data_IF_213206781956
#
_entry.id   IF_213206781956
#
_cell.length_a   1.000
_cell.length_b   1.000
_cell.length_c   1.000
_cell.angle_alpha   90.00
_cell.angle_beta   90.00
_cell.angle_gamma   90.00
#
_symmetry.space_group_name_H-M   'P 1'
#
loop_
_entity.id
_entity.type
_entity.pdbx_description
1 polymer ?
#
# COMPACT_ATOMS: atom_id res chain seq x y z
N UNK A 1 19.28 -7.95 12.68
CA UNK A 1 17.46 -8.01 11.80
C UNK A 1 17.00 -6.87 12.88
N UNK A 2 17.73 -5.96 12.56
CA UNK A 2 16.95 -3.85 13.15
C UNK A 2 16.06 -3.75 11.81
N UNK A 3 15.47 -4.50 10.81
CA UNK A 3 14.87 -3.85 9.77
C UNK A 3 12.96 -3.69 10.53
N UNK A 4 12.57 -4.28 11.30
CA UNK A 4 11.04 -4.09 12.14
C UNK A 4 11.09 -2.69 12.48
N UNK A 5 12.30 -2.05 12.74
CA UNK A 5 11.98 -0.13 12.88
C UNK A 5 11.90 0.92 11.76
N UNK A 6 12.73 -0.17 11.09
CA UNK A 6 12.49 0.81 9.55
C UNK A 6 11.34 0.29 8.97
N UNK A 7 10.46 -0.88 9.23
CA UNK A 7 9.10 -1.15 8.78
C UNK A 7 8.21 -0.77 9.65
N UNK A 8 8.41 -0.48 10.83
CA UNK A 8 7.33 0.55 11.28
C UNK A 8 7.01 1.81 11.17
N UNK A 9 8.48 2.16 10.86
CA UNK A 9 8.61 3.81 10.13
C UNK A 9 7.45 3.82 9.14
N UNK A 10 8.04 2.74 7.94
CA UNK A 10 7.40 2.73 6.50
C UNK A 10 5.66 2.45 6.50
N UNK A 11 5.13 1.98 7.06
CA UNK A 11 4.22 1.51 8.06
C UNK A 11 3.27 2.66 8.36
N UNK A 12 4.09 3.72 9.57
CA UNK A 12 3.24 4.88 10.17
C UNK A 12 3.22 5.82 9.27
N UNK A 13 4.24 6.04 8.16
CA UNK A 13 4.33 6.86 6.58
C UNK A 13 3.20 6.15 6.09
N UNK A 14 2.71 4.89 5.61
CA UNK A 14 1.81 4.96 4.75
C UNK A 14 0.05 5.15 5.57
N UNK A 15 0.31 4.89 6.89
CA UNK A 15 -0.72 5.73 7.21
C UNK A 15 -0.95 6.91 7.04
N UNK A 16 -0.25 7.72 7.94
CA UNK A 16 -0.64 9.35 7.40
C UNK A 16 -1.09 9.64 6.06
N UNK A 17 -0.33 9.22 5.09
CA UNK A 17 -0.58 9.08 3.39
C UNK A 17 -2.10 8.63 3.52
N UNK A 18 -2.80 7.64 3.60
CA UNK A 18 -4.20 6.80 3.81
C UNK A 18 -5.15 7.55 4.52
N UNK A 19 -4.63 7.82 5.50
CA UNK A 19 -5.40 9.19 6.56
C UNK A 19 -5.77 10.66 5.47
N UNK A 20 -4.74 10.88 5.49
CA UNK A 20 -4.57 12.02 3.76
C UNK A 20 -5.79 11.99 2.84
N UNK A 21 -5.75 10.81 2.47
CA UNK A 21 -5.82 10.00 0.78
C UNK A 21 -7.48 10.35 1.76
N UNK A 22 -7.78 9.33 2.40
CA UNK A 22 -9.43 9.45 2.90
C UNK A 22 -9.63 10.55 3.41
N UNK A 23 -9.40 11.59 4.33
CA UNK A 23 -9.87 12.98 4.24
C UNK A 23 -10.45 13.51 3.03
N UNK A 24 -9.15 13.48 2.39
CA UNK A 24 -9.33 14.49 1.02
C UNK A 24 -10.73 13.76 0.24
N UNK A 25 -11.11 11.75 -0.08
CA UNK A 25 -11.72 11.63 -0.77
C UNK A 25 -12.95 12.13 -0.05
N UNK A 26 -13.46 11.66 1.18
CA UNK A 26 -14.67 12.55 2.37
C UNK A 26 -14.79 14.01 1.48
N UNK A 27 -13.91 14.79 1.76
CA UNK A 27 -14.35 16.48 1.63
C UNK A 27 -14.72 16.68 0.19
N UNK A 28 -13.94 15.53 -1.44
CA UNK A 28 -14.61 16.17 -2.54
C UNK A 28 -16.01 15.12 -2.58
N UNK A 29 -16.27 14.15 -2.11
CA UNK A 29 -17.01 13.52 -2.70
C UNK A 29 -18.37 13.36 -1.90
N UNK A 30 -18.17 13.83 -0.71
CA UNK A 30 -19.39 13.44 0.63
C UNK A 30 -20.71 14.52 -0.08
N UNK A 31 -21.57 14.43 -0.84
CA UNK A 31 -22.82 15.03 -0.60
C UNK A 31 -22.96 16.09 0.12
N UNK A 32 -23.64 16.91 0.12
CA UNK A 32 -23.77 18.14 0.87
C UNK A 32 -25.18 17.44 1.89
N UNK A 33 -24.81 17.29 3.47
CA UNK A 33 -26.34 16.98 4.31
C UNK A 33 -27.29 18.15 3.65
N UNK A 34 -28.42 17.19 3.73
CA UNK A 34 -29.76 17.96 3.73
C UNK A 34 -29.66 19.10 4.66
N UNK A 35 -30.27 20.64 5.01
CA UNK A 35 -30.16 21.36 5.65
C UNK A 35 -31.71 21.40 6.44
N UNK A 36 -32.38 20.50 5.69
CA UNK A 36 -33.77 20.31 6.33
C UNK A 36 -34.18 18.56 5.77
N UNK A 37 -35.01 18.45 7.22
CA UNK A 37 -35.65 17.11 6.55
C UNK A 37 -36.44 16.29 5.97
N UNK A 38 -36.91 17.31 4.90
CA UNK A 38 -37.62 17.14 3.92
C UNK A 38 -36.62 17.55 2.72
N UNK A 39 -36.36 16.36 2.30
CA UNK A 39 -35.77 16.76 0.89
C UNK A 39 -36.20 17.33 -0.52
N UNK A 40 -37.10 17.75 -0.41
CA UNK A 40 -37.89 18.42 -1.49
C UNK A 40 -38.24 20.21 -0.88
N UNK A 41 -38.02 20.76 0.05
CA UNK A 41 -37.70 21.79 0.93
C UNK A 41 -37.29 22.91 0.06
N UNK A 42 -37.96 23.82 0.07
CA UNK A 42 -37.60 24.82 -0.60
C UNK A 42 -35.71 25.49 -0.18
N UNK A 43 -35.41 25.12 0.70
CA UNK A 43 -34.55 25.48 1.15
C UNK A 43 -33.16 24.51 0.81
N UNK A 44 -33.19 23.30 1.10
CA UNK A 44 -32.73 22.54 -0.04
C UNK A 44 -32.59 22.55 -1.58
N UNK A 45 -33.72 22.97 -2.08
CA UNK A 45 -33.81 23.33 -3.40
C UNK A 45 -33.16 24.45 -4.08
N UNK A 46 -33.24 25.81 -3.22
CA UNK A 46 -32.61 27.15 -3.41
C UNK A 46 -30.94 26.34 -2.98
N UNK A 47 -30.01 25.73 -2.09
CA UNK A 47 -29.33 25.54 -2.00
C UNK A 47 -27.91 24.75 -3.08
N UNK A 48 -29.22 24.06 -3.70
CA UNK A 48 -28.78 23.20 -5.27
C UNK A 48 -29.18 24.04 -6.59
N UNK A 49 -29.47 25.62 -5.99
CA UNK A 49 -29.55 26.50 -7.09
C UNK A 49 -28.49 26.89 -7.75
N UNK A 50 -28.21 26.84 -8.98
CA UNK A 50 -27.16 27.73 -9.87
C UNK A 50 -27.06 29.22 -9.54
N UNK A 51 -26.33 29.94 -9.16
CA UNK A 51 -26.22 31.34 -8.75
C UNK A 51 -26.56 31.95 -9.62
N UNK A 52 -27.52 32.82 -9.28
CA UNK A 52 -28.44 34.27 -10.51
C UNK A 52 -27.27 35.34 -10.04
N UNK A 53 -26.60 35.40 -11.71
CA UNK A 53 -25.49 36.47 -11.61
C UNK A 53 -24.37 36.78 -13.01
N UNK A 54 -24.23 35.79 -13.06
CA UNK A 54 -23.77 35.96 -15.13
C UNK A 54 -24.82 35.99 -15.67
N UNK A 55 -25.17 37.49 -16.37
CA UNK A 55 -25.64 37.94 -17.25
C UNK A 55 -24.71 37.62 -18.63
N UNK A 56 -26.01 36.70 -19.33
CA UNK A 56 -25.66 36.75 -21.01
C UNK A 56 -26.63 37.65 -21.24
N UNK A 57 -25.95 38.63 -22.15
CA UNK A 57 -26.25 39.68 -22.63
C UNK A 57 -27.78 39.23 -23.66
N UNK A 58 -28.99 39.96 -24.10
CA UNK A 58 -29.81 39.24 -24.90
C UNK A 58 -29.56 39.58 -26.44
N UNK A 59 -29.90 38.30 -27.13
CA UNK A 59 -29.45 38.49 -28.76
C UNK A 59 -30.29 37.81 -29.55
N UNK A 60 -31.40 38.87 -29.96
CA UNK A 60 -32.96 38.46 -31.18
C UNK A 60 -32.40 37.31 -31.97
N UNK A 61 -33.54 36.66 -32.03
CA UNK A 61 -33.60 35.69 -33.54
C UNK A 61 -34.48 36.79 -34.50
N UNK A 62 -33.42 36.30 -35.54
CA UNK A 62 -34.44 36.43 -37.04
C UNK A 62 -33.29 35.60 -38.18
N UNK A 63 -33.66 34.82 -39.36
CA UNK A 63 -32.94 35.58 -40.41
C UNK A 63 -32.06 35.14 -41.48
N UNK A 64 -32.13 33.82 -41.97
CA UNK A 64 -31.67 33.56 -43.32
C UNK A 64 -30.07 33.60 -44.02
N UNK A 65 -29.96 32.51 -44.71
CA UNK A 65 -29.17 31.80 -45.64
C UNK A 65 -27.90 31.92 -46.11
N UNK A 66 -27.50 30.68 -46.33
CA UNK A 66 -26.83 30.04 -47.50
C UNK A 66 -25.07 30.40 -47.61
N UNK A 67 -23.90 29.77 -47.84
CA UNK A 67 -23.80 28.44 -48.85
C UNK A 67 -22.28 27.17 -48.01
N UNK A 68 -22.55 26.31 -49.03
CA UNK A 68 -21.30 25.58 -49.54
C UNK A 68 -21.18 24.14 -48.97
N UNK A 69 -21.84 23.52 -49.56
CA UNK A 69 -21.15 21.80 -49.79
C UNK A 69 -19.78 21.35 -49.16
N UNK A 70 -20.07 19.90 -48.82
CA UNK A 70 -20.37 18.88 -49.50
C UNK A 70 -20.42 17.46 -48.55
N UNK A 71 -21.13 16.62 -49.55
CA UNK A 71 -21.56 15.54 -49.12
C UNK A 71 -20.74 14.51 -49.47
N UNK A 72 -20.55 12.62 -49.02
CA UNK A 72 -21.81 11.72 -48.87
C UNK A 72 -21.45 11.07 -47.91
N UNK A 73 -22.72 9.91 -47.31
CA UNK A 73 -23.81 8.88 -47.90
C UNK A 73 -25.22 8.23 -46.65
N UNK A 74 -25.91 8.66 -46.54
CA UNK A 74 -27.01 7.70 -46.50
C UNK A 74 -27.54 6.54 -46.10
N UNK A 75 -28.50 6.87 -44.94
CA UNK A 75 -30.09 6.79 -45.08
C UNK A 75 -29.97 5.34 -44.42
N UNK A 76 -30.68 5.08 -43.48
CA UNK A 76 -32.42 5.56 -43.20
C UNK A 76 -33.16 5.43 -42.26
N UNK A 77 -33.42 6.42 -41.56
CA UNK A 77 -35.42 5.74 -40.87
C UNK A 77 -35.54 5.23 -39.94
N UNK A 78 -36.13 5.39 -38.81
CA UNK A 78 -37.52 6.06 -38.40
C UNK A 78 -37.49 6.48 -36.70
N UNK A 79 -38.10 7.87 -36.52
CA UNK A 79 -38.88 8.38 -35.57
C UNK A 79 -39.09 7.13 -34.18
N UNK A 80 -38.62 7.31 -32.99
CA UNK A 80 -40.07 7.70 -32.04
C UNK A 80 -38.94 8.26 -31.09
N UNK A 81 -38.98 9.79 -30.35
CA UNK A 81 -39.83 10.17 -29.16
C UNK A 81 -40.90 10.13 -28.78
N UNK A 82 -41.30 9.96 -27.71
CA UNK A 82 -41.07 10.73 -26.31
C UNK A 82 -40.70 9.67 -25.30
N UNK A 83 -39.75 10.10 -24.28
CA UNK A 83 -40.66 10.83 -22.75
C UNK A 83 -39.09 11.19 -21.89
N UNK A 84 -39.65 12.73 -22.11
CA UNK A 84 -38.67 13.51 -21.37
C UNK A 84 -39.61 13.32 -19.86
N UNK A 85 -38.98 13.00 -19.09
CA UNK A 85 -39.64 13.03 -17.82
C UNK A 85 -39.00 11.22 -16.64
N UNK A 86 -38.11 11.44 -16.09
CA UNK A 86 -37.90 11.42 -14.66
C UNK A 86 -36.80 9.67 -14.94
N UNK A 87 -35.34 10.13 -14.59
CA UNK A 87 -34.32 9.31 -14.96
C UNK A 87 -33.40 10.11 -13.89
N UNK A 88 -33.45 10.86 -12.79
CA UNK A 88 -32.32 11.34 -11.97
C UNK A 88 -32.22 10.73 -10.96
N UNK A 89 -32.47 9.74 -10.46
CA UNK A 89 -32.68 9.19 -9.23
C UNK A 89 -32.22 7.80 -9.04
N UNK A 90 -31.92 7.36 -9.89
CA UNK A 90 -31.26 5.74 -9.95
C UNK A 90 -29.70 6.21 -9.66
N UNK A 91 -29.12 6.86 -10.43
CA UNK A 91 -27.94 7.45 -10.03
C UNK A 91 -27.34 7.98 -8.87
N UNK A 92 -28.28 8.83 -8.07
CA UNK A 92 -27.59 8.96 -7.02
C UNK A 92 -27.64 8.12 -5.71
N UNK A 93 -28.65 7.26 -5.68
CA UNK A 93 -28.47 5.88 -4.41
C UNK A 93 -27.52 5.49 -4.85
N UNK A 94 -26.99 5.18 -5.97
CA UNK A 94 -26.35 4.14 -6.81
C UNK A 94 -24.31 4.81 -6.47
N UNK A 95 -24.69 6.13 -6.43
CA UNK A 95 -23.43 7.05 -6.03
C UNK A 95 -22.59 7.06 -4.61
N UNK A 96 -24.46 7.31 -3.81
CA UNK A 96 -24.46 7.59 -2.29
C UNK A 96 -24.08 5.99 -1.27
N UNK A 97 -24.50 4.77 -2.32
CA UNK A 97 -23.93 3.63 -1.70
C UNK A 97 -22.45 3.43 -1.89
N UNK A 98 -21.67 3.30 -3.67
CA UNK A 98 -20.14 3.38 -3.72
C UNK A 98 -19.07 4.18 -2.78
N UNK A 99 -20.21 5.71 -2.62
CA UNK A 99 -19.62 6.47 -1.63
C UNK A 99 -19.10 5.68 -0.12
N UNK A 100 -20.15 5.14 0.37
CA UNK A 100 -20.28 4.36 2.09
C UNK A 100 -19.49 3.23 1.56
N UNK A 101 -19.62 2.15 0.55
CA UNK A 101 -18.70 0.88 -0.04
C UNK A 101 -17.20 1.56 0.53
N UNK A 102 -16.69 2.30 -0.14
CA UNK A 102 -15.53 3.09 -0.36
C UNK A 102 -14.81 3.39 0.85
N UNK A 103 -15.89 4.29 1.92
CA UNK A 103 -15.05 4.80 2.74
C UNK A 103 -15.45 3.47 3.65
N UNK A 104 -16.15 2.33 3.90
CA UNK A 104 -15.76 1.68 4.49
C UNK A 104 -14.53 0.79 4.26
N UNK A 105 -14.23 0.42 2.99
CA UNK A 105 -12.67 0.08 2.74
C UNK A 105 -11.97 0.16 3.27
N UNK A 106 -11.86 1.73 2.76
CA UNK A 106 -10.44 2.86 3.59
C UNK A 106 -10.41 2.35 4.81
N UNK A 107 -11.98 3.00 5.62
CA UNK A 107 -11.46 2.94 7.21
C UNK A 107 -11.42 1.22 7.77
N UNK A 108 -11.53 0.50 7.30
CA UNK A 108 -10.95 -1.40 7.39
C UNK A 108 -10.02 -1.26 7.22
N UNK A 109 -8.92 -0.75 5.83
CA UNK A 109 -7.41 -0.80 5.71
C UNK A 109 -6.82 -0.37 6.87
N UNK A 110 -7.41 0.86 6.96
CA UNK A 110 -6.59 1.68 8.20
C UNK A 110 -6.70 1.11 9.80
N UNK A 111 -7.58 0.89 9.87
CA UNK A 111 -7.85 -0.55 10.87
C UNK A 111 -6.66 -1.51 11.15
N UNK A 112 -6.89 -1.86 10.07
CA UNK A 112 -5.48 -3.51 10.49
C UNK A 112 -4.68 -2.71 10.05
N UNK A 113 -3.99 -1.39 9.27
CA UNK A 113 -2.93 -0.93 9.63
C UNK A 113 -2.59 -1.06 11.06
N UNK A 114 -3.50 0.16 11.73
CA UNK A 114 -3.01 0.05 12.78
C UNK A 114 -2.74 -1.68 13.94
N UNK A 115 -3.54 -2.10 13.74
CA UNK A 115 -3.42 -3.42 14.38
C UNK A 115 -2.15 -4.12 13.80
N UNK A 116 -1.86 -4.36 12.84
CA UNK A 116 -0.43 -4.25 12.13
C UNK A 116 0.70 -3.42 12.86
N UNK A 117 0.84 -2.39 13.29
CA UNK A 117 1.79 -1.64 13.92
C UNK A 117 1.49 -1.80 15.40
N UNK A 118 0.35 -2.02 15.87
CA UNK A 118 0.28 -2.60 17.54
C UNK A 118 1.36 -3.66 17.33
N UNK A 119 0.90 -4.67 16.45
CA UNK A 119 1.84 -6.07 16.44
C UNK A 119 3.34 -5.69 15.98
N UNK A 120 3.34 -4.81 14.97
CA UNK A 120 5.23 -4.24 14.98
C UNK A 120 5.95 -4.13 16.01
N UNK A 121 5.66 -3.22 16.83
CA UNK A 121 5.37 -2.37 18.21
C UNK A 121 6.08 -3.56 19.12
N UNK A 122 5.06 -4.73 19.44
CA UNK A 122 5.36 -5.46 20.43
C UNK A 122 6.23 -6.84 20.21
N UNK A 123 6.42 -6.97 18.62
CA UNK A 123 7.60 -7.71 18.24
C UNK A 123 8.72 -6.94 18.30
N UNK A 124 9.18 -5.50 18.59
CA UNK A 124 10.42 -4.92 18.63
C UNK A 124 11.58 -5.68 19.70
N UNK A 125 12.54 -5.86 19.17
CA UNK A 125 13.74 -6.87 19.88
C UNK A 125 13.96 -5.84 20.58
N UNK A 126 14.41 -6.62 21.99
CA UNK A 126 14.68 -5.70 23.18
C UNK A 126 13.87 -4.48 23.74
N UNK A 127 12.62 -4.00 23.54
CA UNK A 127 11.08 -3.46 23.82
C UNK A 127 11.20 -4.12 24.96
N UNK A 128 11.47 -3.12 26.25
CA UNK A 128 11.40 -3.07 27.76
C UNK A 128 12.60 -3.68 28.25
N UNK A 129 13.47 -4.12 27.65
CA UNK A 129 14.70 -4.10 28.22
C UNK A 129 15.44 -3.10 28.18
N UNK A 130 15.84 -2.99 29.86
CA UNK A 130 17.08 -1.49 30.25
C UNK A 130 18.55 -1.69 29.03
N UNK A 131 18.84 -0.31 29.13
CA UNK A 131 19.92 -0.58 28.52
C UNK A 131 21.03 -1.23 28.78
N UNK A 132 21.68 -1.24 30.28
CA UNK A 132 22.78 -2.32 31.43
C UNK A 132 22.18 -3.68 31.39
N UNK A 133 21.15 -4.13 30.90
CA UNK A 133 21.16 -5.65 30.94
C UNK A 133 21.12 -6.08 29.20
N UNK A 134 21.02 -5.14 28.22
CA UNK A 134 21.45 -5.48 26.88
C UNK A 134 23.26 -5.47 26.60
N UNK A 135 23.70 -4.48 27.41
CA UNK A 135 25.02 -4.04 27.77
C UNK A 135 26.00 -5.69 28.13
N UNK A 136 24.92 -6.14 29.68
CA UNK A 136 25.14 -7.34 30.25
C UNK A 136 25.24 -8.51 29.05
N UNK A 137 24.61 -8.67 28.37
CA UNK A 137 24.23 -9.79 27.33
C UNK A 137 25.25 -9.69 26.24
N UNK A 138 25.76 -8.89 25.94
CA UNK A 138 26.60 -8.05 24.57
C UNK A 138 27.86 -8.94 25.32
N UNK A 139 28.05 -8.26 26.38
CA UNK A 139 29.42 -8.96 27.21
C UNK A 139 29.98 -10.33 27.28
N UNK A 140 28.46 -10.89 28.18
CA UNK A 140 28.54 -12.16 27.93
C UNK A 140 28.22 -12.73 26.67
N UNK A 141 27.85 -12.67 26.03
CA UNK A 141 27.56 -13.19 24.65
C UNK A 141 28.98 -12.80 23.64
N UNK A 142 30.21 -11.90 24.04
CA UNK A 142 31.37 -11.87 23.17
C UNK A 142 32.12 -12.75 24.59
N UNK A 143 32.21 -13.21 25.19
CA UNK A 143 32.87 -13.54 26.62
C UNK A 143 32.53 -15.36 25.98
N UNK A 144 31.42 -15.88 25.99
CA UNK A 144 30.92 -16.81 24.84
C UNK A 144 31.95 -16.93 23.88
N UNK A 145 31.72 -16.62 23.01
CA UNK A 145 32.07 -16.49 21.45
C UNK A 145 33.67 -15.94 21.37
N UNK A 146 34.58 -15.62 22.21
CA UNK A 146 35.77 -16.56 22.62
C UNK A 146 36.15 -17.40 22.67
N UNK A 147 35.43 -18.09 23.61
CA UNK A 147 35.83 -19.76 24.23
C UNK A 147 35.49 -20.63 22.95
N UNK A 148 34.51 -20.56 22.30
CA UNK A 148 33.64 -20.98 20.84
C UNK A 148 34.91 -20.98 20.18
N UNK A 149 35.59 -19.46 19.77
CA UNK A 149 36.74 -19.74 18.99
C UNK A 149 37.67 -19.85 18.85
N UNK A 150 37.74 -20.00 20.65
CA UNK A 150 39.40 -21.12 21.19
C UNK A 150 38.59 -22.51 20.52
N UNK A 151 37.69 -22.86 21.33
CA UNK A 151 37.83 -24.31 20.93
C UNK A 151 37.26 -24.75 19.48
N UNK A 152 37.04 -23.90 19.02
CA UNK A 152 37.19 -23.72 17.21
C UNK A 152 38.55 -23.82 16.91
N UNK A 153 39.28 -23.49 17.12
CA UNK A 153 40.75 -23.46 16.54
C UNK A 153 41.43 -24.45 17.04
N UNK A 154 41.31 -25.12 18.39
CA UNK A 154 41.97 -26.27 18.59
C UNK A 154 41.63 -27.39 17.94
N UNK A 155 40.22 -27.64 17.37
CA UNK A 155 39.94 -29.02 16.70
C UNK A 155 40.39 -28.62 15.16
N UNK A 156 40.39 -27.31 14.95
CA UNK A 156 41.09 -27.40 13.35
C UNK A 156 42.57 -27.47 13.33
N UNK A 157 43.35 -26.96 14.10
CA UNK A 157 44.89 -28.00 15.08
C UNK A 157 44.84 -29.28 15.10
N UNK A 158 44.32 -29.93 16.00
CA UNK A 158 44.24 -31.57 15.98
C UNK A 158 43.52 -32.30 14.47
N UNK A 159 42.76 -31.74 13.44
CA UNK A 159 41.94 -31.97 12.43
C UNK A 159 43.08 -31.99 11.26
N UNK A 160 44.37 -30.38 11.53
CA UNK A 160 45.36 -30.89 10.42
C UNK A 160 46.27 -31.47 10.89
N UNK A 161 47.03 -32.02 12.09
CA UNK A 161 47.48 -32.76 12.46
C UNK A 161 47.11 -34.31 12.03
N UNK A 162 46.31 -34.55 12.37
CA UNK A 162 45.72 -35.81 11.67
C UNK A 162 45.57 -35.78 10.56
N UNK A 163 45.37 -34.95 9.29
CA UNK A 163 45.45 -34.72 8.54
C UNK A 163 46.69 -35.08 7.62
N UNK A 164 47.72 -34.70 8.20
CA UNK A 164 49.14 -34.76 8.12
C UNK A 164 49.90 -35.97 8.17
N UNK A 165 49.02 -36.80 9.37
CA UNK A 165 48.99 -38.26 9.52
C UNK A 165 48.83 -38.88 8.41
N UNK A 166 47.38 -38.79 8.18
CA UNK A 166 46.74 -39.57 7.14
C UNK A 166 47.56 -39.52 5.54
N UNK A 167 47.81 -38.06 5.60
CA UNK A 167 48.72 -38.06 4.17
C UNK A 167 50.01 -38.39 4.11
N UNK A 168 50.77 -38.62 4.84
CA UNK A 168 52.11 -39.57 5.30
C UNK A 168 51.81 -41.13 5.23
N UNK A 169 50.46 -41.69 5.63
CA UNK A 169 50.60 -43.05 5.45
C UNK A 169 50.42 -43.24 4.06
N UNK A 170 49.11 -42.01 3.38
CA UNK A 170 49.17 -42.36 1.97
C UNK A 170 50.41 -42.61 1.11
N UNK A 171 51.50 -41.58 1.82
CA UNK A 171 52.62 -41.99 0.61
C UNK A 171 53.17 -43.03 0.88
N UNK A 172 53.47 -43.38 1.97
CA UNK A 172 54.21 -44.80 2.87
C UNK A 172 53.45 -45.81 1.99
N UNK A 173 52.43 -45.49 1.66
CA UNK A 173 51.54 -47.13 1.10
C UNK A 173 51.78 -46.66 -0.07
N UNK A 174 52.04 -45.70 -1.29
CA UNK A 174 52.26 -45.43 -2.26
C UNK A 174 53.73 -45.67 -2.40
N UNK A 175 54.26 -45.31 -1.92
CA UNK A 175 55.90 -45.88 -2.28
C UNK A 175 56.01 -47.08 -2.23
N UNK A 176 55.49 -47.75 -0.97
CA UNK A 176 55.32 -49.52 -0.80
C UNK A 176 54.81 -50.28 -1.70
N UNK A 177 53.88 -49.54 -2.87
CA UNK A 177 53.37 -50.41 -4.22
C UNK A 177 54.20 -50.25 -5.11
N UNK A 178 55.11 -48.85 -5.21
CA UNK A 178 55.96 -48.47 -6.51
C UNK A 178 57.42 -49.61 -6.51
N UNK A 179 57.56 -49.53 -5.11
CA UNK A 179 58.69 -50.42 -4.68
C UNK A 179 58.64 -51.84 -5.34
N UNK A 180 57.31 -52.47 -4.84
CA UNK A 180 57.05 -54.02 -4.99
C UNK A 180 56.80 -54.56 -6.44
N UNK A 181 56.04 -53.02 -7.21
CA UNK A 181 56.28 -53.36 -8.74
C UNK A 181 57.41 -53.29 -9.63
N UNK A 182 58.49 -52.41 -9.07
CA UNK A 182 59.56 -52.44 -9.80
C UNK A 182 60.99 -54.22 -9.46
#
# INVERSE_FOLDING_TARGET
>A
MTDRLTQLQICLDQLVEQFNATVNYVNLNSEPGLLDENPKSVINRAAAAPVAGQTQPPGQGQGQNQTGKASPSESNRQSNAPNTGSDTGINRDDAEANFENTINELSTDIILKSRQISLLIDSLPGIGVSPEAQLELIEELAGEYDTVEKERAEKIKQKDELLKWCDSLIIEVANGITEARC
#
